data_IF_269820134888
#
_entry.id   IF_269820134888
#
_cell.length_a   1.000
_cell.length_b   1.000
_cell.length_c   1.000
_cell.angle_alpha   90.00
_cell.angle_beta   90.00
_cell.angle_gamma   90.00
#
_symmetry.space_group_name_H-M   'P 1'
#
loop_
_entity.id
_entity.type
_entity.pdbx_description
1 polymer ?
#
# COMPACT_ATOMS: atom_id res chain seq x y z
N UNK A 1 40.22 36.92 45.15
CA UNK A 1 39.72 36.01 44.83
C UNK A 1 38.01 36.41 43.61
N UNK A 2 38.72 36.39 42.39
CA UNK A 2 38.33 36.68 41.14
C UNK A 2 38.51 36.00 40.08
N UNK A 3 38.88 34.94 40.05
CA UNK A 3 39.59 33.55 39.11
C UNK A 3 38.92 32.57 38.96
N UNK A 4 38.21 31.99 39.80
CA UNK A 4 37.47 30.95 39.81
C UNK A 4 36.36 30.63 39.35
N UNK A 5 35.11 32.22 39.07
CA UNK A 5 34.45 31.84 38.89
C UNK A 5 34.42 32.39 37.13
N UNK A 6 34.94 32.71 36.80
CA UNK A 6 35.23 33.36 35.05
C UNK A 6 35.82 31.72 33.79
N UNK A 7 36.35 30.97 34.95
CA UNK A 7 36.25 29.57 34.34
C UNK A 7 35.39 28.63 33.96
N UNK A 8 34.49 28.54 35.17
CA UNK A 8 33.28 27.68 34.90
C UNK A 8 32.24 28.42 34.12
N UNK A 9 32.19 29.90 33.88
CA UNK A 9 31.28 30.04 33.17
C UNK A 9 31.52 30.04 31.59
N UNK A 10 32.32 29.96 31.38
CA UNK A 10 33.30 29.72 30.21
C UNK A 10 32.61 28.14 29.02
N UNK A 11 33.06 27.18 30.59
CA UNK A 11 32.75 25.93 30.04
C UNK A 11 31.29 25.94 30.26
N UNK A 12 30.48 26.12 31.00
CA UNK A 12 29.17 26.13 30.56
C UNK A 12 28.34 26.57 29.49
N UNK A 13 28.75 27.88 29.06
CA UNK A 13 28.88 28.17 27.56
C UNK A 13 29.29 27.29 26.58
N UNK A 14 30.44 27.17 26.71
CA UNK A 14 30.53 25.72 25.31
C UNK A 14 29.74 24.51 25.35
N UNK A 15 30.03 23.74 27.08
CA UNK A 15 28.94 22.56 26.93
C UNK A 15 27.39 22.81 26.55
N UNK A 16 26.89 24.02 26.75
CA UNK A 16 25.51 24.55 26.28
C UNK A 16 25.58 24.70 24.30
N UNK A 17 26.77 25.20 23.87
CA UNK A 17 27.21 25.08 22.50
C UNK A 17 27.22 24.31 21.88
N UNK A 18 28.18 23.19 22.34
CA UNK A 18 28.11 21.53 21.92
C UNK A 18 27.02 21.01 22.51
N UNK A 19 26.35 20.92 22.96
CA UNK A 19 25.17 20.13 22.76
C UNK A 19 23.66 20.46 21.86
N UNK A 20 23.76 21.95 22.39
CA UNK A 20 22.95 22.62 20.37
C UNK A 20 23.30 22.25 19.17
N UNK A 21 24.86 22.30 19.15
CA UNK A 21 25.07 21.60 17.83
C UNK A 21 25.12 20.02 17.56
N UNK A 22 25.18 19.19 18.66
CA UNK A 22 24.60 18.15 18.70
C UNK A 22 22.99 17.76 18.49
N UNK A 23 21.93 18.80 19.17
CA UNK A 23 20.72 18.64 18.96
C UNK A 23 20.46 19.41 17.23
N UNK A 24 21.48 19.87 17.09
CA UNK A 24 20.99 20.43 15.32
C UNK A 24 21.57 19.25 14.29
N UNK A 25 22.43 18.69 14.60
CA UNK A 25 22.47 17.49 13.97
C UNK A 25 21.90 16.39 13.61
N UNK A 26 21.25 16.06 15.02
CA UNK A 26 20.68 14.94 15.38
C UNK A 26 19.10 15.31 14.70
N UNK A 27 18.39 16.79 14.47
CA UNK A 27 17.58 16.96 13.56
C UNK A 27 17.53 16.68 12.23
N UNK A 28 18.51 16.61 11.58
CA UNK A 28 18.89 16.62 9.97
C UNK A 28 19.17 15.39 9.87
N UNK A 29 18.96 14.36 10.75
CA UNK A 29 19.33 13.02 10.07
C UNK A 29 18.08 12.23 10.23
N UNK A 30 16.69 13.01 10.43
CA UNK A 30 15.10 12.00 10.88
C UNK A 30 14.76 12.65 9.48
N UNK A 31 15.03 13.44 8.20
CA UNK A 31 14.44 14.02 7.20
C UNK A 31 14.72 13.07 6.21
N UNK A 32 15.43 11.84 6.12
CA UNK A 32 16.10 11.06 4.94
C UNK A 32 15.22 10.09 4.81
N UNK A 33 14.04 9.57 5.35
CA UNK A 33 13.16 8.99 5.05
C UNK A 33 12.51 8.72 3.77
N UNK A 34 12.27 7.96 2.92
CA UNK A 34 12.09 7.08 1.41
C UNK A 34 10.73 7.66 0.76
N UNK A 35 10.96 8.98 0.19
CA UNK A 35 10.24 9.75 -0.83
C UNK A 35 9.36 8.79 -1.60
N UNK A 36 9.67 8.08 -2.09
CA UNK A 36 9.34 7.71 -3.17
C UNK A 36 7.60 6.81 -2.75
N UNK A 37 7.34 5.95 -1.97
CA UNK A 37 6.15 5.35 -1.89
C UNK A 37 5.38 6.34 -1.20
N UNK A 38 5.67 7.59 -0.54
CA UNK A 38 4.64 8.93 0.04
C UNK A 38 4.16 9.69 -1.13
N UNK A 39 5.02 9.76 -2.34
CA UNK A 39 4.39 10.10 -3.21
C UNK A 39 3.59 9.62 -4.05
N UNK A 40 3.23 8.37 -4.33
CA UNK A 40 2.12 7.48 -5.16
C UNK A 40 1.09 7.44 -3.77
N UNK A 41 1.31 7.47 -2.83
CA UNK A 41 0.11 6.96 -1.32
C UNK A 41 -0.53 8.80 -2.08
N UNK A 42 0.55 9.94 -2.18
CA UNK A 42 0.03 11.11 -1.94
C UNK A 42 -1.10 11.33 -3.32
N UNK A 43 -0.43 10.97 -4.50
CA UNK A 43 -1.28 11.36 -5.53
C UNK A 43 -2.77 10.42 -4.91
N UNK A 44 -2.50 9.01 -5.48
CA UNK A 44 -4.00 8.06 -4.45
C UNK A 44 -4.80 9.01 -3.25
N UNK A 45 -4.40 9.76 -2.34
CA UNK A 45 -5.29 10.25 -1.53
C UNK A 45 -5.50 11.63 -2.31
N UNK A 46 -4.93 12.03 -2.56
CA UNK A 46 -5.83 14.03 -3.56
C UNK A 46 -6.79 13.35 -4.22
N UNK A 47 -6.73 12.31 -4.87
CA UNK A 47 -7.82 12.08 -6.06
C UNK A 47 -8.61 11.49 -5.31
N UNK A 48 -8.85 10.33 -4.35
CA UNK A 48 -9.98 10.06 -3.53
C UNK A 48 -10.40 10.72 -2.77
N UNK A 49 -9.75 12.05 -2.12
CA UNK A 49 -10.53 13.57 -1.78
C UNK A 49 -11.45 14.08 -2.98
N UNK A 50 -10.71 14.03 -3.86
CA UNK A 50 -11.41 15.03 -4.68
C UNK A 50 -12.80 14.28 -5.43
N UNK A 51 -12.46 12.91 -5.38
CA UNK A 51 -14.13 12.13 -5.67
C UNK A 51 -14.89 12.06 -4.54
N UNK A 52 -14.30 12.41 -3.16
CA UNK A 52 -15.14 12.61 -2.05
C UNK A 52 -16.26 13.76 -2.05
N UNK A 53 -15.01 15.17 -2.37
CA UNK A 53 -15.79 16.40 -2.93
C UNK A 53 -16.72 16.32 -3.67
N UNK A 54 -16.53 15.39 -5.02
CA UNK A 54 -17.71 15.22 -5.48
C UNK A 54 -18.83 13.99 -5.13
N UNK A 55 -18.63 14.25 -3.95
CA UNK A 55 -20.18 12.92 -3.61
C UNK A 55 -19.82 11.48 -3.81
N UNK A 56 -19.12 11.25 -4.60
CA UNK A 56 -18.74 9.87 -5.27
C UNK A 56 -18.53 8.76 -3.56
N UNK A 57 -19.33 8.04 -3.42
CA UNK A 57 -19.17 7.08 -2.06
C UNK A 57 -18.80 5.49 -2.26
N UNK A 58 -18.85 5.07 -3.14
CA UNK A 58 -18.49 3.81 -3.66
C UNK A 58 -16.98 3.36 -4.48
N UNK A 59 -15.67 3.84 -3.35
CA UNK A 59 -14.45 3.80 -3.79
C UNK A 59 -13.60 2.37 -2.98
N UNK A 60 -13.24 2.16 -3.93
CA UNK A 60 -11.61 1.11 -3.46
C UNK A 60 -10.66 1.63 -4.18
N UNK A 61 -9.68 1.36 -3.01
CA UNK A 61 -8.46 1.78 -3.14
C UNK A 61 -7.83 -0.02 -2.98
N UNK A 62 -7.03 -0.75 -4.35
CA UNK A 62 -6.15 -1.84 -3.93
C UNK A 62 -4.97 -1.53 -4.06
N UNK A 63 -3.53 -2.22 -4.29
CA UNK A 63 -2.75 -2.20 -4.09
C UNK A 63 -1.74 -3.31 -3.96
N UNK A 64 -0.83 -3.88 -4.78
CA UNK A 64 0.09 -5.26 -4.56
C UNK A 64 1.47 -4.26 -3.72
N UNK A 65 2.15 -4.77 -2.94
CA UNK A 65 3.48 -4.47 -2.49
C UNK A 65 4.11 -6.34 -2.17
N UNK A 66 5.82 -5.76 -1.93
CA UNK A 66 5.89 -6.87 -1.46
C UNK A 66 7.03 -5.68 -0.09
N UNK A 67 7.30 -6.54 0.84
CA UNK A 67 7.92 -6.16 2.09
C UNK A 67 9.50 -5.95 2.15
N UNK A 68 10.06 -6.32 0.72
CA UNK A 68 11.46 -6.40 -0.11
C UNK A 68 11.89 -5.04 -1.08
N UNK A 69 10.33 -4.67 -1.64
CA UNK A 69 11.15 -3.48 -2.17
C UNK A 69 10.91 -1.87 -1.74
N UNK A 70 11.85 -1.64 -0.72
CA UNK A 70 12.42 -0.22 -0.77
C UNK A 70 13.39 -0.21 -1.15
N UNK A 71 13.28 -0.36 -2.59
CA UNK A 71 14.38 0.59 -3.38
C UNK A 71 14.56 1.95 -3.12
N UNK A 72 15.39 2.98 -2.16
CA UNK A 72 15.35 4.58 -2.37
C UNK A 72 15.31 4.97 -3.74
N UNK A 73 14.96 5.22 -4.70
CA UNK A 73 15.08 5.75 -5.98
C UNK A 73 15.22 7.37 -5.85
N UNK A 74 16.24 8.03 -6.12
CA UNK A 74 16.40 9.55 -5.86
C UNK A 74 15.48 9.90 -7.49
N UNK A 75 14.47 11.30 -6.69
CA UNK A 75 13.36 11.14 -7.50
C UNK A 75 14.05 12.29 -8.95
N UNK A 76 15.12 12.74 -8.35
CA UNK A 76 15.77 13.39 -9.32
C UNK A 76 16.35 13.09 -11.10
N UNK A 77 16.32 11.46 -10.54
CA UNK A 77 16.89 11.18 -11.85
C UNK A 77 15.96 10.08 -12.48
N UNK A 78 14.86 10.51 -11.79
CA UNK A 78 13.55 9.04 -12.35
C UNK A 78 13.51 9.13 -14.26
N UNK A 79 13.72 8.38 -14.58
CA UNK A 79 13.90 7.76 -16.35
C UNK A 79 12.19 7.15 -16.05
N UNK A 80 11.68 7.70 -16.82
CA UNK A 80 10.10 7.08 -16.90
C UNK A 80 10.26 5.81 -18.14
N UNK A 81 11.24 5.63 -18.47
CA UNK A 81 11.49 4.77 -19.47
C UNK A 81 11.27 2.94 -19.27
N UNK A 82 11.75 2.94 -17.49
CA UNK A 82 11.81 1.51 -17.15
C UNK A 82 10.63 1.03 -16.42
N UNK A 83 9.75 0.07 -17.02
CA UNK A 83 8.68 -0.01 -16.33
C UNK A 83 8.88 -0.43 -14.61
N UNK A 84 10.12 -0.72 -14.00
CA UNK A 84 10.77 -1.81 -13.25
C UNK A 84 9.79 -1.41 -12.17
N UNK A 85 9.79 -0.24 -11.02
CA UNK A 85 10.17 -0.12 -10.15
C UNK A 85 9.18 0.72 -8.99
N UNK A 86 8.13 0.58 -9.49
CA UNK A 86 6.67 0.51 -8.33
C UNK A 86 5.58 -0.24 -8.63
N UNK A 87 5.09 -1.00 -7.54
CA UNK A 87 3.65 -1.66 -8.07
C UNK A 87 2.62 -0.17 -8.16
N UNK A 88 1.80 -0.55 -8.85
CA UNK A 88 1.07 0.95 -9.36
C UNK A 88 -0.13 0.49 -8.23
N UNK A 89 -0.58 1.38 -8.09
CA UNK A 89 -1.99 1.35 -6.93
C UNK A 89 -3.05 2.13 -8.11
N UNK A 90 -4.56 0.88 -8.16
CA UNK A 90 -5.37 1.28 -8.52
C UNK A 90 -6.69 1.76 -7.10
N UNK A 91 -7.39 2.44 -8.02
CA UNK A 91 -8.59 3.10 -7.96
C UNK A 91 -9.60 3.15 -8.58
N UNK A 92 -10.48 1.70 -7.87
CA UNK A 92 -12.46 1.59 -8.47
C UNK A 92 -12.99 2.34 -8.08
N UNK A 93 -13.78 3.45 -8.47
CA UNK A 93 -15.12 3.58 -8.19
C UNK A 93 -16.08 3.78 -9.01
N UNK A 94 -17.71 4.46 -8.67
CA UNK A 94 -18.31 4.47 -9.17
C UNK A 94 -19.66 5.64 -9.14
N UNK A 95 -19.38 6.42 -10.10
CA UNK A 95 -20.08 7.24 -10.40
C UNK A 95 -21.91 6.76 -10.80
N UNK A 96 -22.67 7.07 -10.09
CA UNK A 96 -24.21 6.37 -10.57
C UNK A 96 -24.59 5.02 -11.29
N UNK A 97 -23.95 4.91 -11.91
CA UNK A 97 -24.13 3.18 -12.67
C UNK A 97 -22.46 3.05 -13.30
N UNK A 98 -21.54 3.81 -13.99
CA UNK A 98 -20.65 3.73 -14.25
C UNK A 98 -19.49 3.31 -13.38
N UNK A 99 -18.41 2.67 -13.41
CA UNK A 99 -17.51 2.35 -12.75
C UNK A 99 -16.51 2.37 -13.76
N UNK A 100 -15.40 3.20 -12.97
CA UNK A 100 -14.18 3.39 -13.78
C UNK A 100 -13.07 3.33 -12.36
N UNK A 101 -12.11 2.27 -13.07
CA UNK A 101 -10.47 1.88 -12.94
C UNK A 101 -9.59 3.24 -12.77
N UNK A 102 -9.09 3.45 -12.21
CA UNK A 102 -7.73 4.74 -12.15
C UNK A 102 -6.45 3.64 -11.77
N UNK A 103 -5.57 3.61 -12.35
CA UNK A 103 -4.13 3.47 -12.35
C UNK A 103 -3.47 4.35 -12.27
N UNK A 104 -2.50 4.62 -11.23
CA UNK A 104 -1.71 5.30 -10.15
C UNK A 104 -0.19 4.75 -10.58
N UNK A 105 1.02 5.56 -11.12
CA UNK A 105 2.15 4.76 -11.07
C UNK A 105 3.38 6.00 -10.64
N UNK A 106 4.62 5.54 -10.51
CA UNK A 106 5.56 6.68 -10.19
C UNK A 106 5.77 8.00 -11.26
N UNK A 107 5.25 7.26 -12.99
CA UNK A 107 6.00 7.58 -13.75
C UNK A 107 4.83 8.90 -14.44
N UNK A 108 3.56 9.08 -13.69
CA UNK A 108 2.16 9.00 -14.21
C UNK A 108 1.09 9.86 -12.97
N UNK A 109 0.51 10.65 -13.31
CA UNK A 109 -0.02 11.03 -12.02
C UNK A 109 -1.39 9.83 -11.98
N UNK A 110 -1.55 9.76 -13.10
CA UNK A 110 -3.03 8.21 -13.34
C UNK A 110 -3.49 8.58 -14.76
N UNK A 111 -3.58 7.38 -15.12
CA UNK A 111 -4.44 6.65 -16.08
C UNK A 111 -5.94 6.28 -15.77
N UNK A 112 -7.14 7.00 -16.56
CA UNK A 112 -8.60 6.32 -16.32
C UNK A 112 -8.99 5.86 -17.36
N UNK A 113 -9.79 5.04 -17.02
CA UNK A 113 -10.87 4.35 -18.00
C UNK A 113 -12.01 3.78 -17.42
N UNK A 114 -13.13 3.47 -18.84
CA UNK A 114 -14.53 3.33 -17.59
C UNK A 114 -14.19 1.87 -17.93
N UNK A 115 -14.90 1.03 -17.35
CA UNK A 115 -15.21 -0.50 -17.07
C UNK A 115 -16.25 -1.03 -16.49
N UNK A 116 -16.62 -2.46 -17.27
CA UNK A 116 -17.71 -3.42 -16.91
C UNK A 116 -17.32 -3.69 -15.49
N UNK A 117 -18.42 -3.83 -13.93
CA UNK A 117 -17.61 -4.24 -13.21
C UNK A 117 -17.95 -5.21 -12.66
N UNK A 118 -18.80 -6.26 -13.99
CA UNK A 118 -19.13 -7.51 -13.96
C UNK A 118 -19.84 -7.98 -12.48
N UNK A 119 -20.77 -6.90 -12.06
CA UNK A 119 -21.75 -7.08 -10.54
C UNK A 119 -20.54 -7.37 -9.23
N UNK A 120 -19.14 -6.69 -8.93
CA UNK A 120 -18.58 -6.33 -8.33
C UNK A 120 -19.23 -5.84 -7.25
N UNK A 121 -19.73 -4.73 -7.42
CA UNK A 121 -20.43 -3.82 -6.47
C UNK A 121 -21.20 -4.33 -6.25
N UNK A 122 -22.16 -4.96 -6.58
CA UNK A 122 -23.44 -5.42 -5.90
C UNK A 122 -23.34 -6.72 -5.41
N UNK A 123 -22.39 -7.46 -5.08
CA UNK A 123 -21.71 -8.45 -5.02
C UNK A 123 -20.77 -8.24 -3.59
N UNK A 124 -20.22 -6.91 -3.54
CA UNK A 124 -19.40 -6.20 -3.00
C UNK A 124 -20.33 -5.86 -1.06
N UNK A 125 -21.42 -5.13 -2.00
CA UNK A 125 -22.51 -4.55 -0.89
C UNK A 125 -23.16 -5.59 -0.29
N UNK A 126 -23.45 -6.54 -1.03
CA UNK A 126 -23.84 -7.95 -0.55
C UNK A 126 -23.40 -8.55 0.71
N UNK A 127 -21.98 -8.46 0.59
CA UNK A 127 -21.16 -9.30 1.52
C UNK A 127 -20.51 -8.50 2.39
N UNK A 128 -20.70 -6.71 2.81
CA UNK A 128 -20.19 -5.89 3.15
C UNK A 128 -19.70 -6.20 4.90
N UNK A 129 -21.09 -6.22 5.08
CA UNK A 129 -21.09 -6.98 6.64
C UNK A 129 -19.98 -7.92 7.10
N UNK A 130 -19.79 -9.26 6.37
CA UNK A 130 -19.35 -10.04 6.98
C UNK A 130 -17.84 -9.60 6.48
N UNK A 131 -17.79 -8.92 5.37
CA UNK A 131 -15.72 -8.51 4.73
C UNK A 131 -15.75 -7.75 5.91
N UNK A 132 -16.20 -6.34 6.81
CA UNK A 132 -16.05 -5.98 7.57
C UNK A 132 -15.24 -6.72 9.06
N UNK A 133 -16.18 -7.89 9.26
CA UNK A 133 -16.09 -8.47 10.20
C UNK A 133 -15.08 -9.81 10.06
N UNK A 134 -14.40 -10.22 9.05
CA UNK A 134 -14.03 -10.99 8.85
C UNK A 134 -12.81 -11.10 9.14
N UNK A 135 -12.03 -12.09 9.47
CA UNK A 135 -10.33 -12.27 9.66
C UNK A 135 -9.94 -13.18 9.14
N UNK A 136 -8.66 -13.17 8.42
CA UNK A 136 -8.29 -14.19 7.76
C UNK A 136 -7.43 -14.96 8.78
N UNK A 137 -6.69 -15.60 9.41
CA UNK A 137 -5.73 -16.64 10.03
C UNK A 137 -4.54 -16.64 9.31
N UNK A 138 -3.52 -16.61 10.39
CA UNK A 138 -2.39 -16.74 10.60
C UNK A 138 -2.07 -18.14 9.52
N UNK A 139 -0.88 -18.45 9.24
CA UNK A 139 -0.21 -19.56 8.79
C UNK A 139 0.32 -20.63 9.41
N UNK A 140 -0.61 -21.83 9.90
CA UNK A 140 -0.55 -22.23 10.90
C UNK A 140 0.08 -24.06 10.49
N UNK A 141 0.61 -24.55 11.37
CA UNK A 141 1.03 -25.99 10.85
C UNK A 141 1.66 -26.79 12.12
N UNK A 142 1.65 -28.14 11.64
CA UNK A 142 1.57 -28.97 13.10
C UNK A 142 3.30 -29.81 12.56
N UNK A 143 3.84 -29.42 13.27
CA UNK A 143 5.53 -29.66 12.87
C UNK A 143 5.59 -31.65 13.68
N UNK A 144 5.87 -32.53 12.77
CA UNK A 144 6.19 -33.74 12.63
C UNK A 144 7.05 -33.95 13.60
N UNK A 145 8.16 -32.99 13.98
CA UNK A 145 9.17 -32.92 15.01
C UNK A 145 8.88 -32.85 16.35
N UNK A 146 8.27 -32.30 16.70
CA UNK A 146 7.80 -31.11 18.12
C UNK A 146 6.72 -31.63 18.27
N UNK A 147 5.69 -32.17 17.61
CA UNK A 147 4.25 -32.09 17.71
C UNK A 147 3.44 -30.92 18.37
N UNK A 148 3.95 -30.05 17.41
CA UNK A 148 3.60 -28.53 18.80
C UNK A 148 3.38 -27.36 17.01
N UNK A 149 2.20 -26.76 17.35
CA UNK A 149 1.48 -25.80 16.71
C UNK A 149 2.63 -24.90 16.58
N UNK A 150 3.31 -24.79 15.35
CA UNK A 150 3.71 -23.30 14.79
C UNK A 150 3.46 -22.31 14.00
N UNK A 151 4.06 -21.75 13.88
CA UNK A 151 3.59 -20.39 13.06
C UNK A 151 4.53 -19.95 12.16
N UNK A 152 4.15 -19.21 10.97
CA UNK A 152 5.46 -18.47 10.01
C UNK A 152 5.02 -17.30 10.22
N UNK A 153 5.97 -16.29 10.21
CA UNK A 153 5.90 -15.31 10.39
C UNK A 153 6.16 -14.66 8.60
N UNK A 154 4.87 -13.64 7.82
CA UNK A 154 4.97 -13.21 6.67
C UNK A 154 5.99 -12.43 6.25
N UNK A 155 7.16 -13.08 6.20
CA UNK A 155 7.64 -12.15 4.99
C UNK A 155 7.28 -12.31 3.36
N UNK A 156 7.20 -11.07 2.87
CA UNK A 156 6.69 -11.58 1.41
C UNK A 156 5.68 -10.60 0.67
N UNK A 157 4.76 -10.85 -0.44
CA UNK A 157 4.12 -10.16 -1.06
C UNK A 157 2.91 -9.86 -0.12
N UNK A 158 2.06 -8.76 -0.24
CA UNK A 158 0.84 -8.44 0.75
C UNK A 158 -0.30 -7.70 -0.36
N UNK A 159 -0.97 -7.99 -0.73
CA UNK A 159 -2.83 -7.27 -1.44
C UNK A 159 -2.94 -6.45 -0.22
N UNK A 160 -3.86 -5.29 -0.66
CA UNK A 160 -4.12 -4.27 0.19
C UNK A 160 -5.37 -3.66 -0.48
N UNK A 161 -6.63 -3.96 0.10
CA UNK A 161 -7.57 -2.94 -0.33
C UNK A 161 -8.23 -2.29 0.82
N UNK A 162 -8.61 -0.97 0.35
CA UNK A 162 -9.45 0.09 1.54
C UNK A 162 -10.73 0.33 0.27
N UNK A 163 -11.81 -0.18 0.86
CA UNK A 163 -13.16 0.75 0.75
C UNK A 163 -13.39 1.73 1.27
N UNK A 164 -13.68 2.79 0.91
CA UNK A 164 -14.81 4.24 1.35
C UNK A 164 -15.86 4.09 0.93
N UNK A 165 -16.88 3.64 2.24
CA UNK A 165 -18.05 4.10 1.74
C UNK A 165 -18.99 5.36 1.79
N UNK A 166 -20.01 5.71 2.79
CA UNK A 166 -20.80 6.81 3.07
C UNK A 166 -20.38 6.99 4.74
N UNK A 167 -20.46 5.92 5.02
CA UNK A 167 -20.75 5.91 6.80
C UNK A 167 -19.52 5.12 7.15
N UNK A 168 -19.14 4.12 6.39
CA UNK A 168 -17.97 2.91 6.75
C UNK A 168 -16.52 3.13 5.76
N UNK A 169 -15.43 2.10 6.28
CA UNK A 169 -14.79 2.26 6.02
C UNK A 169 -14.00 0.59 6.11
N UNK A 170 -13.99 0.18 5.16
CA UNK A 170 -13.24 -1.19 5.17
C UNK A 170 -11.92 -1.24 4.72
N UNK A 171 -10.61 -1.59 5.57
CA UNK A 171 -9.40 -1.91 5.21
C UNK A 171 -9.05 -3.25 5.27
N UNK A 172 -8.71 -3.86 4.52
CA UNK A 172 -8.00 -5.32 4.55
C UNK A 172 -6.48 -5.56 3.98
N UNK A 173 -5.91 -5.88 4.72
CA UNK A 173 -4.16 -6.43 4.65
C UNK A 173 -3.67 -7.93 4.34
N UNK A 174 -3.52 -8.50 3.26
CA UNK A 174 -3.14 -9.70 2.92
C UNK A 174 -2.15 -10.64 2.98
N UNK A 175 -1.20 -10.79 3.80
CA UNK A 175 0.00 -11.41 3.47
C UNK A 175 -0.41 -13.08 2.99
N UNK A 176 0.29 -12.70 1.64
CA UNK A 176 -0.11 -13.93 0.21
C UNK A 176 0.97 -15.41 0.93
N UNK A 177 1.59 -15.25 2.48
CA UNK A 177 1.88 -16.72 2.64
C UNK A 177 0.77 -17.55 3.52
N UNK A 178 -0.35 -16.59 3.78
CA UNK A 178 -1.45 -17.20 4.46
C UNK A 178 -1.98 -17.94 3.38
N UNK A 179 -2.11 -18.28 2.53
CA UNK A 179 -2.74 -18.63 1.00
C UNK A 179 -1.78 -20.05 0.63
N UNK A 180 -0.57 -20.05 1.65
CA UNK A 180 0.67 -21.60 1.07
C UNK A 180 -0.35 -22.85 1.86
N UNK A 181 -0.10 -23.55 0.90
CA UNK A 181 -0.73 -25.20 1.16
C UNK A 181 0.03 -25.48 1.94
N UNK A 182 1.41 -25.50 1.57
CA UNK A 182 2.48 -26.05 2.47
C UNK A 182 3.56 -25.09 2.74
N UNK A 183 4.16 -25.39 3.86
CA UNK A 183 5.96 -25.00 4.32
C UNK A 183 7.07 -25.49 3.25
N UNK A 184 7.83 -24.91 2.93
CA UNK A 184 9.04 -25.21 2.28
C UNK A 184 9.09 -26.91 2.13
N UNK A 185 8.85 -27.05 3.79
CA UNK A 185 9.78 -28.20 4.13
C UNK A 185 8.59 -29.47 3.83
N UNK A 186 7.29 -29.41 3.41
CA UNK A 186 6.15 -30.30 2.89
C UNK A 186 5.13 -30.14 4.50
N UNK A 187 5.01 -29.17 5.89
CA UNK A 187 3.80 -29.10 6.30
C UNK A 187 2.50 -28.66 5.82
N UNK A 188 1.52 -29.15 6.00
CA UNK A 188 0.43 -28.68 5.45
C UNK A 188 -0.33 -27.28 6.76
N UNK A 189 -0.76 -26.30 5.61
CA UNK A 189 -1.23 -25.03 6.28
C UNK A 189 -2.89 -25.48 6.87
N UNK A 190 -2.96 -25.74 7.94
CA UNK A 190 -4.48 -26.14 8.93
C UNK A 190 -5.60 -24.82 8.61
N UNK A 191 -4.88 -23.97 7.93
CA UNK A 191 -5.76 -22.51 7.48
C UNK A 191 -6.05 -22.45 6.29
N UNK A 192 -5.39 -23.26 5.63
CA UNK A 192 -5.30 -22.89 3.96
C UNK A 192 -6.92 -22.65 3.56
N UNK A 193 -8.01 -23.59 3.25
CA UNK A 193 -9.27 -23.88 3.07
C UNK A 193 -10.01 -22.65 3.92
N UNK A 194 -9.71 -22.28 4.85
CA UNK A 194 -10.65 -21.00 5.76
C UNK A 194 -10.08 -19.79 4.72
N UNK A 195 -9.44 -19.38 5.02
CA UNK A 195 -8.57 -18.31 4.12
C UNK A 195 -8.56 -18.25 2.93
N UNK A 196 -8.29 -19.82 2.41
CA UNK A 196 -8.84 -19.24 0.63
C UNK A 196 -10.09 -19.66 0.06
N UNK A 197 -11.06 -19.75 0.78
CA UNK A 197 -12.55 -19.42 0.98
C UNK A 197 -13.18 -18.22 1.42
N UNK A 198 -12.42 -17.39 2.33
CA UNK A 198 -12.40 -16.17 2.62
C UNK A 198 -12.93 -15.31 2.15
N UNK A 199 -14.34 -14.66 2.27
CA UNK A 199 -15.27 -13.43 1.45
C UNK A 199 -13.79 -11.98 1.09
N UNK A 200 -12.55 -11.83 1.61
CA UNK A 200 -11.92 -10.93 1.50
C UNK A 200 -10.98 -11.64 0.24
N UNK A 201 -10.91 -13.12 0.69
CA UNK A 201 -9.98 -13.42 -1.07
C UNK A 201 -10.77 -13.67 -2.34
N UNK A 202 -12.09 -14.27 -2.22
CA UNK A 202 -13.33 -13.69 -3.21
C UNK A 202 -13.17 -12.38 -4.23
N UNK A 203 -12.78 -11.02 -2.56
CA UNK A 203 -12.59 -9.45 -3.30
C UNK A 203 -11.60 -9.41 -3.65
N UNK A 204 -10.60 -9.90 -3.71
CA UNK A 204 -9.11 -9.44 -4.10
C UNK A 204 -8.53 -10.78 -5.60
N UNK A 205 -9.27 -11.71 -5.50
CA UNK A 205 -9.44 -12.70 -6.41
C UNK A 205 -10.23 -11.72 -8.26
N UNK A 206 -11.36 -11.12 -7.59
CA UNK A 206 -12.29 -10.09 -8.39
C UNK A 206 -11.50 -9.06 -8.46
N UNK A 207 -10.70 -8.46 -8.02
CA UNK A 207 -9.84 -7.08 -8.06
C UNK A 207 -8.86 -7.35 -8.97
N UNK A 208 -7.84 -8.59 -8.90
CA UNK A 208 -6.97 -9.15 -9.79
C UNK A 208 -7.72 -9.24 -11.14
N UNK A 209 -8.44 -9.93 -11.17
CA UNK A 209 -9.38 -10.50 -12.78
C UNK A 209 -9.51 -9.09 -13.17
N UNK A 210 -10.32 -8.10 -13.19
CA UNK A 210 -10.61 -7.11 -13.22
C UNK A 210 -9.27 -6.39 -13.66
N UNK A 211 -8.71 -5.71 -12.91
CA UNK A 211 -7.27 -5.22 -13.03
C UNK A 211 -6.76 -6.22 -14.43
N UNK A 212 -6.10 -7.49 -14.26
CA UNK A 212 -5.44 -8.44 -15.33
C UNK A 212 -5.82 -7.96 -16.89
N UNK A 213 -7.68 -8.13 -17.12
CA UNK A 213 -8.32 -7.80 -18.10
C UNK A 213 -8.52 -5.99 -19.04
N UNK A 214 -8.38 -5.51 -18.02
CA UNK A 214 -8.00 -4.04 -18.15
C UNK A 214 -6.35 -3.21 -18.15
N UNK A 215 -5.52 -3.90 -17.63
CA UNK A 215 -3.98 -3.52 -17.83
C UNK A 215 -3.36 -2.76 -19.24
N UNK A 216 -3.76 -3.78 -20.35
CA UNK A 216 -3.80 -3.06 -21.48
C UNK A 216 -3.93 -1.88 -21.85
N UNK A 217 -5.33 -1.34 -21.61
CA UNK A 217 -6.03 -0.34 -21.62
C UNK A 217 -5.67 0.60 -20.50
N UNK A 218 -5.48 0.65 -19.06
CA UNK A 218 -4.68 1.76 -18.48
C UNK A 218 -3.00 1.73 -19.19
N UNK A 219 -2.66 0.72 -19.42
CA UNK A 219 -1.15 1.08 -20.16
C UNK A 219 -1.26 1.92 -21.65
N UNK A 220 -1.93 1.98 -22.29
CA UNK A 220 -2.27 2.66 -23.35
C UNK A 220 -2.63 3.54 -23.51
N UNK A 221 -3.99 4.04 -22.80
CA UNK A 221 -4.65 5.56 -22.67
C UNK A 221 -3.21 6.15 -22.48
N UNK A 222 -2.19 6.03 -21.81
CA UNK A 222 -0.95 6.89 -21.82
C UNK A 222 -0.29 6.84 -23.22
N UNK A 223 -0.63 6.73 -24.38
CA UNK A 223 0.25 6.79 -25.41
C UNK A 223 -0.21 8.11 -26.00
N UNK A 224 -1.41 8.19 -25.61
CA UNK A 224 -2.01 9.59 -26.19
C UNK A 224 -2.52 10.53 -25.86
N UNK A 225 -1.77 11.04 -24.51
CA UNK A 225 -1.86 12.04 -23.93
C UNK A 225 -0.43 12.63 -24.02
N UNK A 226 0.84 12.02 -24.70
CA UNK A 226 1.75 12.27 -24.55
C UNK A 226 2.36 13.36 -25.58
N UNK A 227 1.48 14.17 -26.56
CA UNK A 227 2.21 15.24 -27.30
C UNK A 227 1.45 16.65 -27.02
N UNK A 228 1.62 17.38 -26.44
CA UNK A 228 1.59 19.03 -26.67
C UNK A 228 2.95 19.73 -27.60
N UNK A 229 2.57 19.22 -28.58
CA UNK A 229 3.12 19.91 -29.91
C UNK A 229 3.61 21.94 -29.15
N UNK A 230 4.55 22.03 -28.23
CA UNK A 230 5.24 23.59 -28.98
C UNK A 230 6.76 23.29 -29.10
#
# INVERSE_FOLDING_TARGET
MKSFATKNRNRFNDMKSTITLCLLLLCSSVFGQSRTVEALDSFVLDFTKKLKRDKISNIIIYKSYSSESTTQVNTADYDCSDEFWSNPSYVMWQDRKMTYLTRFDMCHRYTQITIDDHGFWQDFQKHEKQLKAEELKDFEFISEEKDTLSYVSAHGTFKEFTYLGRKQQIKKTVGLMVLSETTAQGEKNINYDYNSNSRTMVVIRKLDAIIAENERLLKVAKSITTHPTK
#
